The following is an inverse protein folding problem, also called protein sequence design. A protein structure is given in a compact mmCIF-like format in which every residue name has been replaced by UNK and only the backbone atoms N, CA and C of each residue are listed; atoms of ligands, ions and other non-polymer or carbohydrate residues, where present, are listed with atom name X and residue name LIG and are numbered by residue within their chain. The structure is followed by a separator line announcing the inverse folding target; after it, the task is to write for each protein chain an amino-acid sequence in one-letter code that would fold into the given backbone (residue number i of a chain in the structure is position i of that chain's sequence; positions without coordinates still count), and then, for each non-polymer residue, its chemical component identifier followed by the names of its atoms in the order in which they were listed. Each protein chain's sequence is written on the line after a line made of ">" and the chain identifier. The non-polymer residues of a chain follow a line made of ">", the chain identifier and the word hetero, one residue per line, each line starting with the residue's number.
data_IF_921243247333
#
_entry.id   IF_921243247333
#
_cell.length_a   1.000
_cell.length_b   1.000
_cell.length_c   1.000
_cell.angle_alpha   90.00
_cell.angle_beta   90.00
_cell.angle_gamma   90.00
#
_symmetry.space_group_name_H-M   'P 1'
#
loop_
_entity.id
_entity.type
_entity.pdbx_description
1 polymer ?
#
# COMPACT_ATOMS: atom_id res chain seq x y z
N UNK A 1 69.10 57.06 10.71
CA UNK A 1 69.07 56.41 11.78
C UNK A 1 67.69 55.40 11.71
N UNK A 2 67.57 54.62 11.51
CA UNK A 2 67.46 53.03 12.08
C UNK A 2 66.02 52.80 12.90
N UNK A 3 65.45 51.75 11.99
CA UNK A 3 65.42 50.25 12.45
C UNK A 3 64.17 50.90 12.97
N UNK A 4 62.86 49.24 12.91
CA UNK A 4 62.65 47.97 12.89
C UNK A 4 61.08 47.23 12.47
N UNK A 5 61.33 46.70 11.62
CA UNK A 5 60.01 45.07 11.41
C UNK A 5 58.53 45.46 12.14
N UNK A 6 58.03 44.84 11.17
CA UNK A 6 56.42 44.02 11.82
C UNK A 6 55.57 43.22 10.58
N UNK A 7 55.83 42.48 10.15
CA UNK A 7 55.48 41.94 8.94
C UNK A 7 54.86 40.44 9.74
N UNK A 8 53.76 40.48 9.47
CA UNK A 8 52.76 38.60 9.63
C UNK A 8 51.51 38.92 8.57
N UNK A 9 51.65 38.25 7.71
CA UNK A 9 50.76 37.29 6.65
C UNK A 9 49.55 36.84 7.46
N UNK A 10 48.24 37.42 6.41
CA UNK A 10 47.54 36.36 6.66
C UNK A 10 47.42 35.25 5.99
N UNK A 11 46.54 34.34 6.95
CA UNK A 11 46.32 33.42 6.85
C UNK A 11 45.46 32.56 5.76
N UNK A 12 45.40 32.50 4.71
CA UNK A 12 44.15 31.91 3.98
C UNK A 12 43.38 30.51 4.66
N UNK A 13 42.04 30.72 4.97
CA UNK A 13 41.18 29.52 5.18
C UNK A 13 40.94 29.15 4.07
N UNK A 14 40.74 27.78 3.61
CA UNK A 14 40.53 27.03 2.69
C UNK A 14 39.43 26.33 3.11
N UNK A 15 38.00 26.64 2.97
CA UNK A 15 36.78 26.05 3.37
C UNK A 15 37.04 24.84 2.43
N UNK A 16 37.07 23.72 2.85
CA UNK A 16 36.96 22.24 2.01
C UNK A 16 35.16 22.23 2.36
N UNK A 17 34.25 22.54 1.63
CA UNK A 17 32.82 22.35 1.64
C UNK A 17 32.36 20.77 1.08
N UNK A 18 33.05 19.83 2.13
CA UNK A 18 32.51 18.55 1.81
C UNK A 18 30.92 18.50 1.38
N UNK A 19 30.24 18.14 0.64
CA UNK A 19 28.97 18.02 0.00
C UNK A 19 28.59 16.24 0.47
N UNK A 20 28.80 16.01 1.95
CA UNK A 20 27.60 15.19 1.68
C UNK A 20 26.28 15.33 1.52
N UNK A 21 25.96 14.43 -0.10
CA UNK A 21 24.85 13.92 -0.66
C UNK A 21 24.13 13.53 0.38
N UNK A 22 23.10 13.39 1.22
CA UNK A 22 21.73 12.96 1.61
C UNK A 22 21.20 12.07 0.50
N UNK A 23 21.88 10.83 0.55
CA UNK A 23 20.66 10.08 0.15
C UNK A 23 19.64 9.83 1.02
N UNK A 24 17.99 10.49 0.29
CA UNK A 24 17.11 10.27 1.18
C UNK A 24 16.32 8.88 0.57
N UNK A 25 16.28 8.20 1.22
CA UNK A 25 15.72 6.74 0.66
C UNK A 25 14.04 7.45 0.12
N UNK A 26 14.20 6.60 -1.17
CA UNK A 26 12.87 6.62 -2.17
C UNK A 26 12.12 6.28 -1.02
N UNK A 27 10.57 7.24 -1.22
CA UNK A 27 9.53 6.90 -0.77
C UNK A 27 9.08 4.83 -1.32
N UNK A 28 8.36 4.25 -0.29
CA UNK A 28 8.42 2.90 -0.27
C UNK A 28 6.81 3.04 -1.10
N UNK A 29 7.29 2.86 -2.23
CA UNK A 29 5.95 2.84 -3.46
C UNK A 29 4.68 1.46 -2.88
N UNK A 30 3.60 2.46 -2.61
CA UNK A 30 2.49 1.70 -1.85
C UNK A 30 1.39 1.21 -3.38
N UNK A 31 1.47 -0.24 -3.43
CA UNK A 31 0.48 -0.30 -4.38
C UNK A 31 -0.89 -0.60 -3.63
N UNK A 32 -1.66 -0.35 -4.98
CA UNK A 32 -3.43 -0.39 -4.51
C UNK A 32 -4.15 -1.82 -5.42
N UNK A 33 -4.71 -2.36 -4.42
CA UNK A 33 -5.33 -3.60 -5.01
C UNK A 33 -7.22 -3.88 -4.68
N UNK A 34 -7.71 -4.22 -5.72
CA UNK A 34 -9.63 -4.42 -5.54
C UNK A 34 -9.43 -5.78 -5.05
N UNK A 35 -10.34 -6.25 -4.12
CA UNK A 35 -10.49 -7.15 -3.29
C UNK A 35 -11.71 -7.79 -3.23
N UNK A 36 -12.50 -8.75 -3.44
CA UNK A 36 -13.56 -9.46 -2.80
C UNK A 36 -13.77 -10.72 -2.53
N UNK A 37 -14.53 -11.21 -1.40
CA UNK A 37 -14.80 -12.64 -1.31
C UNK A 37 -16.23 -12.97 -1.40
N UNK A 38 -16.87 -14.29 -1.52
CA UNK A 38 -18.25 -14.49 -1.30
C UNK A 38 -18.48 -15.70 -1.18
N UNK A 39 -19.25 -16.04 0.11
CA UNK A 39 -19.88 -17.39 0.08
C UNK A 39 -21.04 -17.84 0.97
N UNK A 40 -21.34 -18.60 1.20
CA UNK A 40 -22.47 -18.96 1.92
C UNK A 40 -23.29 -17.87 2.87
N UNK A 41 -23.98 -16.62 3.07
CA UNK A 41 -24.58 -15.74 3.61
C UNK A 41 -23.44 -14.73 3.54
N UNK A 42 -22.14 -14.40 2.68
CA UNK A 42 -21.09 -13.77 3.10
C UNK A 42 -20.45 -12.84 1.89
N UNK A 43 -20.52 -11.86 1.46
CA UNK A 43 -20.00 -10.73 0.43
C UNK A 43 -19.33 -9.56 1.14
N UNK A 44 -18.24 -9.49 0.54
CA UNK A 44 -17.01 -8.84 1.16
C UNK A 44 -16.36 -8.14 0.09
N UNK A 45 -16.48 -6.87 -0.68
CA UNK A 45 -15.58 -6.25 -1.23
C UNK A 45 -14.78 -5.03 -0.55
N UNK A 46 -14.05 -4.37 -1.41
CA UNK A 46 -12.63 -2.88 -1.13
C UNK A 46 -11.84 -3.19 -1.95
N UNK A 47 -11.06 -2.27 -0.82
CA UNK A 47 -9.32 -1.61 -1.78
C UNK A 47 -8.69 -2.37 -0.48
N UNK A 48 -7.38 -2.75 -0.88
CA UNK A 48 -6.21 -2.47 -0.27
C UNK A 48 -5.12 -1.83 -0.59
N UNK A 49 -4.14 -0.91 0.39
CA UNK A 49 -3.29 -0.81 0.42
C UNK A 49 -2.31 -1.79 0.77
N UNK A 50 -0.83 -1.72 0.05
CA UNK A 50 0.39 -2.25 0.10
C UNK A 50 1.45 -1.81 -0.01
N UNK A 51 2.31 -2.10 1.09
CA UNK A 51 3.67 -2.05 0.63
C UNK A 51 4.87 -3.11 0.26
N UNK A 52 5.58 -3.29 -0.88
CA UNK A 52 6.26 -4.13 -0.78
C UNK A 52 6.99 -4.60 0.20
N UNK A 53 7.28 -6.18 0.89
CA UNK A 53 7.89 -6.43 1.98
C UNK A 53 9.05 -7.94 1.07
N UNK A 54 10.19 -8.05 1.74
CA UNK A 54 10.93 -8.91 1.18
C UNK A 54 9.77 -10.29 1.46
N UNK A 55 10.13 -11.36 0.50
CA UNK A 55 9.47 -12.42 0.25
C UNK A 55 10.31 -13.64 0.26
N UNK A 56 10.31 -14.70 1.03
CA UNK A 56 10.99 -15.85 0.61
C UNK A 56 11.89 -15.70 -0.92
N UNK A 57 12.90 -16.59 -1.35
CA UNK A 57 13.80 -16.18 -2.09
C UNK A 57 12.56 -16.58 -3.74
N UNK A 58 12.73 -15.59 -4.72
CA UNK A 58 11.95 -15.71 -5.28
C UNK A 58 9.79 -14.92 -5.55
N UNK A 59 9.91 -14.72 -4.01
CA UNK A 59 8.04 -14.29 -4.09
C UNK A 59 8.49 -12.78 -3.91
N UNK A 60 7.33 -12.39 -4.61
CA UNK A 60 6.76 -10.72 -4.09
C UNK A 60 5.66 -11.22 -3.39
N UNK A 61 6.15 -10.41 -2.32
CA UNK A 61 4.66 -10.04 -0.87
C UNK A 61 4.78 -8.94 -0.86
N UNK A 62 3.77 -9.03 -0.76
CA UNK A 62 3.21 -7.47 0.22
C UNK A 62 2.48 -7.42 1.12
N UNK A 63 2.51 -6.35 2.71
CA UNK A 63 2.26 -6.44 3.62
C UNK A 63 0.95 -5.37 3.01
N UNK A 64 0.12 -5.61 3.45
CA UNK A 64 -1.42 -4.94 3.50
C UNK A 64 -1.01 -4.08 5.03
N UNK A 65 -1.38 -2.79 4.62
CA UNK A 65 -1.00 -1.50 5.81
C UNK A 65 -2.20 -0.72 5.80
N UNK A 66 -3.63 -0.72 4.59
CA UNK A 66 -4.68 -0.14 4.83
C UNK A 66 -5.56 -1.18 4.18
N UNK A 67 -6.73 -1.41 4.52
CA UNK A 67 -7.97 -1.74 3.88
C UNK A 67 -9.25 -0.48 3.73
N UNK A 68 -9.88 -0.72 3.02
CA UNK A 68 -11.66 -0.03 3.06
C UNK A 68 -12.47 -1.11 2.29
N UNK A 69 -13.65 -0.61 2.21
CA UNK A 69 -14.49 -1.25 1.74
C UNK A 69 -15.86 -2.26 2.73
N UNK A 70 -16.43 -2.61 2.67
CA UNK A 70 -17.30 -3.42 3.49
C UNK A 70 -17.67 -4.89 3.19
N UNK A 71 -18.51 -5.65 4.46
CA UNK A 71 -18.98 -7.00 4.61
C UNK A 71 -20.42 -7.13 4.62
N UNK A 72 -21.50 -7.38 3.77
CA UNK A 72 -22.88 -7.39 4.19
C UNK A 72 -23.59 -6.17 3.98
N UNK A 73 -22.70 -5.03 3.25
CA UNK A 73 -23.00 -4.05 3.65
C UNK A 73 -22.35 -2.80 4.77
N UNK A 74 -21.83 -3.76 6.24
CA UNK A 74 -20.95 -3.14 7.20
C UNK A 74 -19.83 -2.76 6.63
N UNK A 75 -19.63 -1.41 7.27
CA UNK A 75 -18.24 -0.93 6.78
C UNK A 75 -17.34 -1.54 7.63
N UNK A 76 -15.51 -1.69 6.88
CA UNK A 76 -15.21 -1.62 7.36
C UNK A 76 -14.28 -0.67 8.33
N UNK A 77 -13.57 -0.91 9.58
CA UNK A 77 -13.44 -0.17 10.26
C UNK A 77 -11.78 0.48 10.77
N UNK A 78 -11.28 -1.16 10.73
CA UNK A 78 -9.23 -1.04 10.78
C UNK A 78 -9.50 -2.24 10.23
N UNK A 79 -8.20 -2.48 10.11
CA UNK A 79 -7.52 -3.54 10.05
C UNK A 79 -6.73 -3.59 10.98
N UNK A 80 -6.79 -4.97 11.25
CA UNK A 80 -5.98 -6.20 12.47
C UNK A 80 -4.79 -5.91 12.32
N UNK A 81 -3.93 -5.17 13.47
CA UNK A 81 -2.48 -5.34 13.61
C UNK A 81 -1.68 -6.84 13.31
N UNK A 82 -0.34 -6.71 12.10
CA UNK A 82 -0.14 -7.60 12.20
C UNK A 82 0.68 -8.40 13.25
N UNK A 83 0.50 -10.08 13.31
CA UNK A 83 0.87 -10.36 14.52
C UNK A 83 -0.28 -10.75 15.83
N UNK A 84 -1.53 -10.10 15.05
CA UNK A 84 -2.23 -10.04 16.40
C UNK A 84 -3.33 -10.62 15.53
N UNK A 85 -4.33 -11.48 17.08
CA UNK A 85 -5.34 -12.10 16.83
C UNK A 85 -6.72 -11.23 16.42
N UNK A 86 -7.40 -11.74 15.44
CA UNK A 86 -9.03 -10.93 15.49
C UNK A 86 -9.64 -11.08 16.88
N UNK A 87 -10.35 -10.20 17.55
CA UNK A 87 -11.32 -11.06 18.78
C UNK A 87 -12.31 -12.25 18.47
N UNK A 88 -11.60 -13.31 19.38
CA UNK A 88 -12.53 -14.70 19.29
C UNK A 88 -11.74 -15.66 18.56
N UNK A 89 -10.83 -15.18 17.74
CA UNK A 89 -10.10 -15.92 16.85
C UNK A 89 -8.58 -16.26 17.21
N UNK A 90 -8.06 -16.27 18.84
CA UNK A 90 -6.70 -16.39 19.20
C UNK A 90 -6.95 -17.84 19.51
N UNK A 91 -5.77 -18.53 19.20
CA UNK A 91 -4.23 -18.29 18.94
C UNK A 91 -4.05 -17.50 17.36
N UNK A 92 -5.31 -17.99 16.92
CA UNK A 92 -4.82 -17.61 14.79
C UNK A 92 -4.04 -16.26 14.93
N UNK A 93 -2.92 -15.40 14.85
CA UNK A 93 -2.54 -14.45 14.38
C UNK A 93 -2.58 -14.00 12.81
N UNK A 94 -2.87 -12.96 12.20
CA UNK A 94 -3.02 -12.47 10.71
C UNK A 94 -1.64 -12.36 10.92
N UNK A 95 -1.02 -12.12 9.34
CA UNK A 95 0.07 -11.81 8.71
C UNK A 95 0.12 -10.96 7.72
N UNK A 96 -1.74 -10.09 7.28
CA UNK A 96 -1.88 -8.89 6.30
C UNK A 96 -0.46 -8.91 5.51
N UNK A 97 -0.95 -10.77 4.59
CA UNK A 97 0.09 -10.84 3.52
C UNK A 97 -0.68 -11.01 2.41
N UNK A 98 -0.34 -10.47 1.21
CA UNK A 98 -0.78 -10.41 -0.98
C UNK A 98 0.70 -11.36 -1.02
N UNK A 99 0.51 -12.68 -1.74
CA UNK A 99 1.18 -12.77 -2.45
C UNK A 99 1.07 -12.33 -3.77
N UNK A 100 1.87 -12.93 -4.74
CA UNK A 100 2.17 -13.00 -6.51
C UNK A 100 1.43 -13.65 -7.27
N UNK A 101 1.35 -15.23 -6.38
CA UNK A 101 0.80 -16.07 -6.91
C UNK A 101 -0.39 -16.71 -6.42
N UNK A 102 -1.17 -17.76 -6.46
CA UNK A 102 -2.27 -18.76 -6.00
C UNK A 102 -1.62 -19.56 -5.18
N UNK A 103 -1.59 -19.79 -3.54
CA UNK A 103 -2.98 -18.90 -2.89
C UNK A 103 -2.55 -17.47 -2.80
N UNK A 104 -3.29 -16.44 -3.21
CA UNK A 104 -2.56 -15.09 -2.45
C UNK A 104 -2.59 -14.81 -1.27
N UNK A 105 -3.84 -15.59 -0.41
CA UNK A 105 -3.40 -15.22 1.32
C UNK A 105 -2.83 -16.51 1.99
N UNK A 106 -2.00 -16.20 2.83
CA UNK A 106 -1.73 -17.30 3.44
C UNK A 106 -2.28 -18.21 4.33
N UNK A 107 -2.00 -19.13 5.35
CA UNK A 107 -3.27 -19.74 6.03
C UNK A 107 -3.38 -18.84 7.43
N UNK A 108 -2.41 -17.35 7.41
CA UNK A 108 -2.89 -16.69 8.17
C UNK A 108 -4.02 -15.36 8.16
N UNK A 109 -3.82 -14.86 6.42
CA UNK A 109 -4.38 -14.24 5.88
C UNK A 109 -4.30 -13.08 6.95
N UNK A 110 -5.43 -12.18 5.99
CA UNK A 110 -5.68 -10.70 7.36
C UNK A 110 -6.39 -10.49 7.79
N UNK A 111 -6.77 -9.90 8.62
CA UNK A 111 -8.27 -9.58 9.69
C UNK A 111 -8.61 -8.07 9.87
N UNK A 112 -9.88 -7.51 10.00
CA UNK A 112 -10.64 -6.33 10.07
C UNK A 112 -11.51 -6.20 10.90
N UNK A 113 -11.71 -5.04 11.23
CA UNK A 113 -13.10 -5.05 12.35
C UNK A 113 -14.10 -4.29 11.67
N UNK A 114 -15.45 -4.71 11.87
CA UNK A 114 -16.32 -3.47 11.66
C UNK A 114 -16.77 -2.73 11.91
N UNK A 115 -18.04 -2.12 11.57
CA UNK A 115 -18.13 -0.72 12.19
C UNK A 115 -19.43 -0.93 13.37
N UNK A 116 -19.71 -2.04 12.99
CA UNK A 116 -20.51 -3.29 14.11
C UNK A 116 -20.50 -3.70 14.94
N UNK A 117 -18.66 -3.64 15.61
CA UNK A 117 -18.03 -4.25 16.35
C UNK A 117 -17.85 -5.64 16.29
N UNK A 118 -17.99 -6.32 15.37
CA UNK A 118 -18.15 -7.56 14.76
C UNK A 118 -16.63 -7.79 13.66
N UNK A 119 -15.83 -8.72 13.63
CA UNK A 119 -14.21 -9.05 13.04
C UNK A 119 -14.53 -10.20 11.91
N UNK A 120 -13.91 -9.77 10.95
CA UNK A 120 -13.37 -10.97 10.02
C UNK A 120 -11.69 -11.12 9.70
N UNK A 121 -11.73 -12.35 9.37
CA UNK A 121 -10.51 -12.83 8.57
C UNK A 121 -10.21 -13.83 7.73
N UNK A 122 -10.71 -13.80 6.45
CA UNK A 122 -10.26 -14.62 5.72
C UNK A 122 -8.87 -15.04 5.39
N UNK A 123 -8.78 -16.04 5.02
CA UNK A 123 -7.69 -16.67 4.50
C UNK A 123 -7.69 -18.52 3.83
N UNK A 124 -6.32 -18.53 3.65
CA UNK A 124 -5.90 -19.85 2.69
C UNK A 124 -5.85 -20.92 3.60
N UNK A 125 -7.04 -21.97 3.87
CA UNK A 125 -7.22 -23.41 4.61
C UNK A 125 -6.16 -24.15 4.07
N UNK A 126 -5.34 -24.79 4.67
CA UNK A 126 -3.88 -25.80 4.59
C UNK A 126 -4.05 -26.90 5.14
N UNK A 127 -5.04 -26.87 6.38
CA UNK A 127 -4.77 -27.92 7.56
C UNK A 127 -5.81 -29.00 6.93
N UNK A 128 -6.44 -28.79 6.29
CA UNK A 128 -8.14 -29.96 6.14
C UNK A 128 -7.96 -29.71 4.78
N UNK A 129 -8.64 -31.14 4.16
CA UNK A 129 -8.64 -30.87 2.91
C UNK A 129 -10.03 -31.32 2.39
N UNK A 130 -10.86 -30.07 1.54
CA UNK A 130 -10.41 -29.62 0.36
C UNK A 130 -9.36 -28.31 0.64
N UNK A 131 -8.26 -27.62 0.24
CA UNK A 131 -8.05 -26.85 0.41
C UNK A 131 -8.10 -25.70 -0.49
N UNK A 132 -8.34 -24.12 0.27
CA UNK A 132 -9.22 -23.13 -0.32
C UNK A 132 -9.74 -22.12 0.70
N UNK A 133 -10.06 -21.26 0.41
CA UNK A 133 -10.42 -19.78 1.00
C UNK A 133 -11.17 -20.04 1.93
N UNK A 134 -11.28 -19.42 2.85
CA UNK A 134 -12.22 -19.09 4.29
C UNK A 134 -12.37 -18.19 4.69
N UNK A 135 -13.43 -17.24 5.29
CA UNK A 135 -13.36 -16.28 6.17
C UNK A 135 -13.64 -16.91 7.38
N UNK A 136 -13.07 -16.80 8.52
CA UNK A 136 -13.56 -16.94 9.97
C UNK A 136 -14.30 -15.23 10.56
N UNK A 137 -15.27 -15.21 11.24
CA UNK A 137 -16.10 -14.08 11.36
C UNK A 137 -16.50 -14.53 12.90
N UNK A 138 -16.06 -13.44 13.59
CA UNK A 138 -16.73 -13.21 14.97
C UNK A 138 -17.30 -12.26 15.46
N UNK A 139 -17.94 -12.34 16.66
CA UNK A 139 -18.93 -11.24 17.21
C UNK A 139 -19.02 -11.59 18.87
N UNK A 140 -19.11 -10.64 19.61
CA UNK A 140 -19.24 -10.88 21.08
C UNK A 140 -20.47 -11.40 21.28
N UNK A 141 -20.22 -12.57 22.32
CA UNK A 141 -19.04 -12.72 23.14
C UNK A 141 -17.72 -13.04 22.64
N UNK A 142 -16.56 -12.50 22.46
CA UNK A 142 -15.19 -13.21 22.38
C UNK A 142 -15.29 -14.59 22.83
N UNK A 143 -14.90 -15.65 22.91
CA UNK A 143 -14.65 -16.69 23.20
C UNK A 143 -13.40 -17.71 22.91
N UNK A 144 -11.98 -17.23 23.19
CA UNK A 144 -10.60 -17.67 22.32
C UNK A 144 -10.93 -18.91 22.24
N UNK A 145 -10.07 -19.70 21.79
CA UNK A 145 -9.73 -21.12 21.09
C UNK A 145 -11.08 -21.74 21.16
N UNK A 146 -12.20 -21.50 20.68
CA UNK A 146 -13.33 -22.52 20.30
C UNK A 146 -14.79 -21.83 19.84
N UNK A 147 -14.78 -22.08 18.32
CA UNK A 147 -15.96 -21.33 17.43
C UNK A 147 -17.37 -21.35 18.59
N UNK A 148 -17.81 -20.25 19.10
CA UNK A 148 -19.05 -19.87 19.56
C UNK A 148 -20.23 -20.24 18.78
N UNK A 149 -21.56 -19.79 18.96
CA UNK A 149 -22.64 -19.95 18.46
C UNK A 149 -22.77 -18.76 17.41
N UNK A 150 -22.15 -17.52 17.94
CA UNK A 150 -21.82 -16.48 17.18
C UNK A 150 -21.04 -16.15 15.97
N UNK A 151 -19.72 -17.23 16.27
CA UNK A 151 -18.63 -17.19 15.31
C UNK A 151 -19.51 -18.18 14.17
N UNK A 152 -18.52 -18.22 13.08
CA UNK A 152 -18.55 -19.03 11.80
C UNK A 152 -17.55 -18.46 11.33
N UNK A 153 -16.81 -20.15 10.39
CA UNK A 153 -15.70 -20.29 9.42
C UNK A 153 -16.74 -20.86 8.60
N UNK A 154 -16.62 -19.99 7.33
CA UNK A 154 -17.33 -20.32 5.80
C UNK A 154 -16.26 -20.27 4.95
N UNK A 155 -16.38 -21.30 3.93
CA UNK A 155 -15.68 -21.04 2.70
C UNK A 155 -16.00 -20.07 1.81
N UNK A 156 -15.22 -19.71 1.16
CA UNK A 156 -15.63 -18.31 0.15
C UNK A 156 -14.51 -18.59 -0.70
N UNK A 157 -14.87 -17.70 -2.25
CA UNK A 157 -13.98 -17.75 -3.23
C UNK A 157 -13.34 -16.41 -3.17
N UNK A 158 -12.29 -16.47 -3.09
CA UNK A 158 -11.37 -14.92 -3.11
C UNK A 158 -10.51 -14.46 -4.30
N UNK A 159 -10.88 -13.33 -4.77
CA UNK A 159 -10.18 -12.64 -5.81
C UNK A 159 -9.70 -11.29 -5.13
N UNK A 160 -8.55 -10.91 -5.91
CA UNK A 160 -7.66 -9.74 -5.33
C UNK A 160 -7.08 -9.24 -6.97
N UNK A 161 -7.05 -8.30 -7.32
CA UNK A 161 -6.20 -7.78 -8.69
C UNK A 161 -5.90 -6.07 -8.65
N UNK A 162 -4.81 -6.41 -9.50
CA UNK A 162 -3.92 -4.75 -8.96
C UNK A 162 -5.46 -3.38 -9.40
N UNK A 163 -5.39 -2.87 -8.64
CA UNK A 163 -6.12 -1.89 -8.67
C UNK A 163 -6.20 -0.80 -9.65
N UNK A 164 -6.19 -0.93 -11.53
CA UNK A 164 -6.42 0.00 -11.98
C UNK A 164 -6.85 1.83 -11.91
N UNK A 165 -5.72 2.19 -11.04
CA UNK A 165 -5.81 3.50 -11.34
C UNK A 165 -5.69 3.75 -12.86
N UNK A 166 -7.12 3.90 -13.54
CA UNK A 166 -7.15 5.02 -14.59
C UNK A 166 -6.69 6.01 -14.30
N UNK A 167 -5.39 6.39 -14.99
CA UNK A 167 -4.73 7.61 -14.41
C UNK A 167 -5.10 8.82 -15.50
N UNK A 168 -6.37 9.24 -15.39
CA UNK A 168 -6.53 10.63 -16.63
C UNK A 168 -5.53 11.70 -17.00
N UNK A 169 -4.51 11.59 -15.77
CA UNK A 169 -3.55 12.78 -15.78
C UNK A 169 -2.67 12.93 -16.49
N UNK A 170 -2.13 12.02 -16.94
CA UNK A 170 -0.85 11.78 -18.20
C UNK A 170 -1.04 12.24 -19.84
N UNK A 171 -2.41 12.23 -19.91
CA UNK A 171 -3.14 12.69 -21.56
C UNK A 171 -3.10 14.44 -21.37
N UNK A 172 -3.66 14.63 -20.00
CA UNK A 172 -3.39 16.06 -20.12
C UNK A 172 -1.78 17.11 -20.49
N UNK A 173 -0.86 16.74 -20.03
CA UNK A 173 0.18 17.01 -20.22
C UNK A 173 0.81 17.06 -21.72
N UNK A 174 0.27 16.67 -22.37
CA UNK A 174 0.88 16.55 -23.78
C UNK A 174 0.02 17.28 -24.69
N UNK A 175 -1.25 17.68 -24.30
CA UNK A 175 -1.86 18.42 -25.45
C UNK A 175 -1.88 20.10 -24.64
N UNK A 176 -1.52 20.52 -23.33
CA UNK A 176 -1.03 21.60 -23.25
C UNK A 176 0.66 21.70 -23.48
N UNK A 177 1.55 20.79 -24.22
CA UNK A 177 2.09 21.66 -24.98
C UNK A 177 2.68 22.02 -26.37
N UNK A 178 1.50 21.22 -27.15
CA UNK A 178 0.96 21.48 -28.19
C UNK A 178 0.76 23.06 -28.60
N UNK A 179 -0.32 23.63 -27.44
CA UNK A 179 -1.27 25.17 -27.52
C UNK A 179 -0.05 26.22 -27.67
N UNK A 180 1.17 26.17 -26.66
CA UNK A 180 1.93 27.20 -26.59
C UNK A 180 3.40 27.20 -27.52
N UNK A 181 3.17 25.88 -28.72
CA UNK A 181 4.05 25.76 -29.38
C UNK A 181 3.57 26.16 -30.83
N UNK A 182 2.64 26.65 -31.25
CA UNK A 182 1.88 27.43 -32.42
C UNK A 182 1.72 29.02 -32.60
N UNK A 183 1.76 29.25 -30.91
CA UNK A 183 1.64 30.89 -30.44
C UNK A 183 2.48 31.65 -30.52
N UNK A 184 4.19 31.02 -30.45
CA UNK A 184 4.75 31.38 -30.42
C UNK A 184 5.85 31.38 -32.07
N UNK A 185 5.05 30.92 -32.80
CA UNK A 185 5.60 30.46 -34.56
C UNK A 185 5.18 31.52 -35.36
N UNK A 186 3.59 32.03 -35.10
CA UNK A 186 3.00 33.06 -35.44
C UNK A 186 3.54 34.12 -34.94
N UNK A 187 3.85 34.79 -34.38
CA UNK A 187 4.89 36.08 -33.75
C UNK A 187 5.92 36.33 -34.95
N UNK A 188 6.89 35.23 -35.10
CA UNK A 188 7.96 35.42 -35.31
C UNK A 188 8.04 35.95 -37.14
N UNK A 189 6.94 35.56 -37.71
CA UNK A 189 6.47 36.35 -39.35
C UNK A 189 5.93 37.36 -39.64
N UNK A 190 6.00 38.05 -38.89
CA UNK A 190 5.27 39.67 -38.95
C UNK A 190 5.93 41.24 -39.56
N UNK A 191 7.26 40.83 -39.80
CA UNK A 191 8.42 41.58 -39.87
C UNK A 191 8.01 41.91 -41.56
N UNK A 192 7.38 43.14 -41.56
CA UNK A 192 7.65 43.90 -43.12
C UNK A 192 8.77 44.06 -43.02
N UNK A 193 9.58 43.81 -44.37
CA UNK A 193 10.78 44.57 -44.55
C UNK A 193 10.06 45.54 -46.17
N UNK A 194 9.99 47.24 -45.80
CA UNK A 194 10.31 47.93 -46.74
C UNK A 194 11.08 49.03 -46.33
N UNK A 195 12.21 49.12 -47.02
CA UNK A 195 12.89 49.82 -47.79
C UNK A 195 13.06 51.52 -47.44
#
# INVERSE_FOLDING_TARGET
>A
MSRRFGNWEGVWFLVLVSGAGCISPAPLQADEWGWHYRGPGVVASGRLTTVPVPGTTGETVHQIVRISGSRNGVLIDSLQSTGTAIPGNAPYRVDNRLGSTEPRLTASGFGYALADGTSANPFFQTHSVPHGYREYFSRAPFLDGTLGPEDAETPVEFVVSPWEMTTPWREVGLLAALGWGLAWISRLRGRPVAR
#
